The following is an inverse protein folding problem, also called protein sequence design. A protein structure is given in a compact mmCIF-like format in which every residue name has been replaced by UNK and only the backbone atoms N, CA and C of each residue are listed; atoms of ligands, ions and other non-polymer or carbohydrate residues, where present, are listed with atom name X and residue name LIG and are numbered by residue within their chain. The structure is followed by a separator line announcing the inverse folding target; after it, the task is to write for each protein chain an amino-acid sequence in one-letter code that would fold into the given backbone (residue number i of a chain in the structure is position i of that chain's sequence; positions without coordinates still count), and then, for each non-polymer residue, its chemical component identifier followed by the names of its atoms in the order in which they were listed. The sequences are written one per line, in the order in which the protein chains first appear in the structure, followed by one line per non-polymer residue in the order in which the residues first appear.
data_IF_336490218792
#
_entry.id   IF_336490218792
#
_cell.length_a   1.000
_cell.length_b   1.000
_cell.length_c   1.000
_cell.angle_alpha   90.00
_cell.angle_beta   90.00
_cell.angle_gamma   90.00
#
_symmetry.space_group_name_H-M   'P 1'
#
loop_
_entity.id
_entity.type
_entity.pdbx_description
1 polymer ?
#
# COMPACT_ATOMS: atom_id res chain seq x y z
N UNK A 1 -3.89 -17.09 -24.98
CA UNK A 1 -3.12 -16.12 -24.21
C UNK A 1 -2.02 -17.46 -23.77
N UNK A 2 -1.08 -17.11 -23.62
CA UNK A 2 0.02 -18.68 -23.09
C UNK A 2 1.11 -17.58 -22.27
N UNK A 3 1.20 -19.17 -21.23
CA UNK A 3 1.68 -18.18 -19.85
C UNK A 3 3.58 -18.49 -20.00
N UNK A 4 3.85 -17.60 -19.44
CA UNK A 4 5.50 -17.68 -19.71
C UNK A 4 6.01 -19.23 -19.30
N UNK A 5 5.43 -19.96 -18.71
CA UNK A 5 5.73 -21.69 -18.17
C UNK A 5 5.27 -22.36 -20.35
N UNK A 6 5.11 -21.72 -20.95
CA UNK A 6 4.67 -22.54 -22.29
C UNK A 6 3.15 -23.11 -22.41
N UNK A 7 2.59 -23.15 -21.27
CA UNK A 7 1.16 -23.62 -21.39
C UNK A 7 0.04 -22.79 -21.55
N UNK A 8 -1.36 -23.02 -22.09
CA UNK A 8 -2.39 -22.20 -22.27
C UNK A 8 -2.45 -21.54 -20.96
N UNK A 9 -3.24 -20.45 -21.07
CA UNK A 9 -4.28 -20.22 -19.79
C UNK A 9 -5.44 -20.66 -20.23
N UNK A 10 -6.46 -21.00 -18.57
CA UNK A 10 -7.49 -21.27 -19.27
C UNK A 10 -8.79 -20.07 -19.83
N UNK A 11 -9.54 -20.35 -20.27
CA UNK A 11 -11.06 -19.49 -20.51
C UNK A 11 -11.50 -18.91 -19.53
N UNK A 12 -11.51 -19.78 -18.72
CA UNK A 12 -12.38 -19.29 -17.20
C UNK A 12 -11.59 -18.63 -16.01
N UNK A 13 -10.24 -18.52 -16.04
CA UNK A 13 -9.37 -18.19 -15.44
C UNK A 13 -8.23 -17.51 -15.65
N UNK A 14 -8.08 -16.34 -15.51
CA UNK A 14 -6.90 -15.63 -15.98
C UNK A 14 -5.48 -16.02 -15.70
N UNK A 15 -5.16 -16.88 -14.46
CA UNK A 15 -4.24 -17.57 -13.75
C UNK A 15 -4.31 -19.00 -14.58
N UNK A 16 -2.55 -19.29 -14.82
CA UNK A 16 -2.02 -20.43 -15.83
C UNK A 16 -2.49 -21.47 -14.15
N UNK A 17 -3.03 -22.52 -14.50
CA UNK A 17 -3.13 -23.45 -14.18
C UNK A 17 -1.79 -24.58 -13.21
N UNK A 18 -1.56 -24.92 -14.07
CA UNK A 18 0.24 -25.38 -13.72
C UNK A 18 1.01 -24.59 -12.93
N UNK A 19 0.88 -23.38 -13.40
CA UNK A 19 1.89 -22.48 -12.42
C UNK A 19 0.99 -22.24 -11.23
N UNK A 20 -0.06 -22.07 -10.73
CA UNK A 20 -0.95 -21.79 -9.57
C UNK A 20 -0.87 -23.29 -8.87
N UNK A 21 -0.72 -24.83 -9.51
CA UNK A 21 -0.96 -25.73 -8.50
C UNK A 21 0.61 -25.93 -7.85
N UNK A 22 1.90 -24.88 -8.84
CA UNK A 22 3.15 -25.40 -8.22
C UNK A 22 3.47 -24.47 -6.64
N UNK A 23 2.42 -23.15 -6.86
CA UNK A 23 2.12 -22.21 -5.56
C UNK A 23 1.61 -22.98 -4.43
N UNK A 24 0.22 -23.82 -4.45
CA UNK A 24 -0.57 -24.81 -3.93
C UNK A 24 0.66 -25.73 -3.41
N UNK A 25 1.20 -26.23 -4.13
CA UNK A 25 1.57 -27.50 -3.39
C UNK A 25 2.91 -27.19 -2.46
N UNK A 26 3.13 -25.78 -2.62
CA UNK A 26 4.06 -25.62 -1.17
C UNK A 26 3.77 -25.52 0.04
N UNK A 27 3.90 -26.69 1.02
CA UNK A 27 3.38 -27.16 1.85
C UNK A 27 3.63 -25.99 2.93
N UNK A 28 2.86 -25.23 3.58
CA UNK A 28 2.08 -24.50 4.41
C UNK A 28 0.77 -24.00 4.10
N UNK A 29 -0.34 -24.52 4.05
CA UNK A 29 -1.63 -23.51 3.64
C UNK A 29 -1.71 -22.54 4.33
N UNK A 30 -1.27 -21.78 5.37
CA UNK A 30 -0.89 -20.80 6.30
C UNK A 30 -0.39 -19.60 4.97
N UNK A 31 0.69 -19.74 3.93
CA UNK A 31 1.73 -18.90 3.56
C UNK A 31 0.36 -18.53 2.01
N UNK A 32 -0.04 -19.61 1.24
CA UNK A 32 -1.13 -18.95 0.20
C UNK A 32 -2.20 -18.69 0.30
N UNK A 33 -2.83 -18.72 1.82
CA UNK A 33 -3.58 -18.06 2.47
C UNK A 33 -3.51 -16.52 2.88
N UNK A 34 -2.14 -16.34 3.25
CA UNK A 34 -1.89 -14.88 3.57
C UNK A 34 -1.51 -14.45 2.22
N UNK A 35 -0.81 -14.82 1.34
CA UNK A 35 -0.43 -13.78 -0.05
C UNK A 35 -1.39 -13.42 -0.88
N UNK A 36 -2.66 -14.77 -0.89
CA UNK A 36 -3.07 -14.87 -2.16
C UNK A 36 -4.54 -13.37 -1.56
N UNK A 37 -4.80 -13.61 -0.39
CA UNK A 37 -5.90 -12.81 0.53
C UNK A 37 -4.96 -11.37 0.91
N UNK A 38 -3.67 -11.01 0.91
CA UNK A 38 -3.05 -9.50 0.62
C UNK A 38 -3.69 -9.13 -1.15
N UNK A 39 -3.31 -9.76 -2.40
CA UNK A 39 -4.11 -9.61 -3.06
C UNK A 39 -5.18 -9.11 -3.51
N UNK A 40 -6.07 -9.74 -2.93
CA UNK A 40 -7.47 -9.97 -3.11
C UNK A 40 -7.85 -9.21 -2.09
N UNK A 41 -7.59 -8.68 -0.71
CA UNK A 41 -8.04 -7.85 -0.06
C UNK A 41 -8.00 -6.12 -0.87
N UNK A 42 -5.94 -6.41 -1.69
CA UNK A 42 -5.84 -5.17 -2.05
C UNK A 42 -6.83 -4.88 -3.37
N UNK A 43 -7.11 -5.71 -4.16
CA UNK A 43 -8.20 -5.16 -5.26
C UNK A 43 -9.63 -5.06 -4.75
N UNK A 44 -10.02 -5.77 -3.55
CA UNK A 44 -11.61 -5.41 -3.21
C UNK A 44 -11.73 -3.77 -2.66
N UNK A 45 -10.47 -3.55 -2.06
CA UNK A 45 -10.57 -2.06 -1.61
C UNK A 45 -10.28 -1.17 -3.32
N UNK A 46 -10.18 -1.54 -3.79
CA UNK A 46 -9.71 -0.41 -5.22
C UNK A 46 -11.49 -0.33 -6.01
N UNK A 47 -11.94 -1.80 -5.91
CA UNK A 47 -12.92 -1.89 -6.65
C UNK A 47 -14.41 -2.74 -6.43
N UNK A 48 -14.30 -2.69 -5.08
CA UNK A 48 -16.03 -3.34 -4.92
C UNK A 48 -16.16 -2.17 -4.15
N UNK A 49 -17.43 -1.29 -4.43
CA UNK A 49 -18.27 -0.51 -3.66
C UNK A 49 -19.02 -0.55 -2.37
N UNK A 50 -19.00 -1.62 -2.34
CA UNK A 50 -19.63 -2.16 -0.50
C UNK A 50 -18.01 -2.53 0.35
N UNK A 51 -16.73 -2.28 -0.50
CA UNK A 51 -15.78 -2.69 0.72
C UNK A 51 -15.95 -1.32 2.15
N UNK A 52 -15.64 -1.42 3.08
CA UNK A 52 -15.82 -0.09 3.79
C UNK A 52 -14.31 0.58 4.12
N UNK A 53 -13.82 0.01 3.01
CA UNK A 53 -12.37 1.03 3.16
C UNK A 53 -12.92 1.69 1.24
N UNK A 54 -13.74 1.38 0.72
CA UNK A 54 -13.55 1.66 -0.75
C UNK A 54 -13.58 2.99 -0.75
N UNK A 55 -14.28 3.91 -0.19
CA UNK A 55 -14.03 5.60 -0.20
C UNK A 55 -12.74 5.67 -0.14
N UNK A 56 -11.76 5.30 0.56
CA UNK A 56 -10.64 5.76 1.31
C UNK A 56 -9.21 5.23 0.17
N UNK A 57 -10.11 4.38 -1.35
CA UNK A 57 -8.76 4.03 -2.48
C UNK A 57 -10.15 4.04 -3.85
N UNK A 58 -10.77 2.82 -3.96
CA UNK A 58 -11.33 3.26 -5.33
C UNK A 58 -12.19 4.34 -5.72
N UNK A 59 -12.80 4.92 -4.37
CA UNK A 59 -13.09 6.40 -4.51
C UNK A 59 -12.74 7.72 -4.80
N UNK A 60 -11.12 7.57 -4.86
CA UNK A 60 -10.30 8.64 -4.70
C UNK A 60 -9.68 8.27 -5.87
N UNK A 61 -10.51 7.20 -7.20
CA UNK A 61 -9.67 6.45 -8.35
C UNK A 61 -8.56 6.11 -8.33
N UNK A 62 -7.53 5.29 -6.91
CA UNK A 62 -6.99 4.04 -6.45
C UNK A 62 -7.13 3.41 -7.76
N UNK A 63 -6.04 2.82 -8.33
CA UNK A 63 -6.67 1.30 -8.97
C UNK A 63 -5.87 0.24 -8.71
N UNK A 64 -5.68 -1.08 -9.32
CA UNK A 64 -4.61 -1.80 -8.95
C UNK A 64 -3.84 -2.10 -11.16
N UNK A 65 -2.83 -1.84 -10.96
CA UNK A 65 -2.14 -2.00 -12.49
C UNK A 65 -2.65 -3.60 -13.44
N UNK A 66 -3.18 -2.98 -14.32
CA UNK A 66 -3.45 -4.48 -15.65
C UNK A 66 -2.43 -5.76 -14.99
N UNK A 67 -1.41 -5.47 -14.55
CA UNK A 67 -0.59 -6.71 -14.72
C UNK A 67 -0.85 -7.15 -13.17
N UNK A 68 -0.96 -6.98 -12.40
CA UNK A 68 -1.29 -6.93 -11.22
C UNK A 68 -3.39 -7.72 -10.81
N UNK A 69 -3.53 -7.63 -11.78
CA UNK A 69 -5.23 -7.65 -11.94
C UNK A 69 -5.25 -9.87 -12.07
N UNK A 70 -4.22 -10.24 -12.41
CA UNK A 70 -3.50 -11.20 -12.51
C UNK A 70 -2.46 -12.06 -11.10
N UNK A 71 -3.23 -13.08 -10.16
CA UNK A 71 -2.21 -12.97 -9.27
C UNK A 71 -0.95 -13.41 -9.39
N UNK A 72 -0.87 -14.48 -10.41
CA UNK A 72 0.47 -14.92 -10.49
C UNK A 72 1.80 -13.79 -10.78
N UNK A 73 1.36 -13.08 -11.36
CA UNK A 73 1.91 -11.77 -12.17
C UNK A 73 2.70 -11.22 -10.56
N UNK A 74 1.57 -10.80 -9.65
CA UNK A 74 1.41 -10.43 -8.51
C UNK A 74 2.78 -11.15 -7.78
N UNK A 75 2.40 -11.87 -7.73
CA UNK A 75 3.01 -13.17 -6.94
C UNK A 75 4.53 -12.97 -7.28
N UNK A 76 4.78 -13.19 -8.83
CA UNK A 76 6.40 -12.93 -9.02
C UNK A 76 7.14 -11.61 -9.15
N UNK A 77 6.20 -10.46 -9.04
CA UNK A 77 6.69 -9.00 -8.62
C UNK A 77 6.99 -8.80 -7.17
N UNK A 78 6.13 -9.58 -6.30
CA UNK A 78 5.92 -9.28 -4.91
C UNK A 78 6.65 -10.41 -3.84
N UNK A 79 6.92 -11.40 -4.55
CA UNK A 79 7.04 -12.47 -4.14
C UNK A 79 6.55 -12.76 -2.85
N UNK A 80 7.08 -14.18 -2.14
CA UNK A 80 6.67 -14.15 -0.61
C UNK A 80 6.59 -13.35 0.15
N UNK A 81 5.74 -12.94 1.52
CA UNK A 81 6.22 -11.94 2.30
C UNK A 81 7.34 -12.64 3.27
N UNK A 82 7.81 -11.19 3.23
CA UNK A 82 9.57 -12.04 4.12
C UNK A 82 9.20 -12.09 5.34
N UNK A 83 8.06 -11.37 6.13
CA UNK A 83 8.39 -12.11 7.47
C UNK A 83 6.67 -12.27 7.92
N UNK A 84 6.49 -12.69 9.50
CA UNK A 84 4.80 -13.04 9.77
C UNK A 84 4.02 -11.93 10.09
N UNK A 85 2.91 -11.65 9.53
CA UNK A 85 2.28 -10.31 9.63
C UNK A 85 2.23 -9.25 8.53
N UNK A 86 3.21 -9.67 7.63
CA UNK A 86 3.93 -8.32 6.67
C UNK A 86 2.53 -8.05 5.48
N UNK A 87 2.39 -6.84 5.59
CA UNK A 87 1.57 -6.39 5.08
C UNK A 87 1.91 -5.39 3.37
N UNK A 88 1.42 -5.77 2.40
CA UNK A 88 1.04 -4.27 1.22
C UNK A 88 1.02 -3.00 1.92
N UNK A 89 2.01 -2.21 1.70
CA UNK A 89 1.14 -0.63 1.91
C UNK A 89 2.13 0.28 0.49
N UNK A 90 1.63 1.19 0.19
CA UNK A 90 1.79 1.96 -0.82
C UNK A 90 3.22 3.02 -0.93
N UNK A 91 4.17 2.88 -1.28
CA UNK A 91 4.97 4.05 -1.16
C UNK A 91 4.47 5.84 -1.17
N UNK A 92 4.38 5.81 -2.03
CA UNK A 92 3.27 6.92 -1.94
C UNK A 92 1.64 6.71 -1.77
N UNK A 93 1.35 7.47 -1.04
CA UNK A 93 -0.14 7.20 -0.71
C UNK A 93 -1.22 7.23 -1.29
N UNK A 94 -0.79 8.52 -2.88
CA UNK A 94 -2.10 9.45 -3.86
C UNK A 94 -1.35 8.53 -5.66
N UNK A 95 -0.94 7.46 -5.71
CA UNK A 95 -0.77 6.42 -6.38
C UNK A 95 -0.89 5.12 -6.44
N UNK A 96 -1.48 4.53 -7.28
CA UNK A 96 -1.80 3.02 -7.71
C UNK A 96 -1.15 2.40 -6.87
N UNK A 97 -1.74 0.88 -6.88
CA UNK A 97 -0.95 -0.36 -6.44
C UNK A 97 -0.29 -0.34 -7.97
N UNK A 98 1.27 -0.36 -7.86
CA UNK A 98 2.35 -1.10 -8.92
C UNK A 98 3.31 -2.09 -8.11
N UNK A 99 4.12 -2.36 -9.09
CA UNK A 99 5.49 -3.00 -8.56
C UNK A 99 6.81 -1.59 -7.87
N UNK A 100 6.08 -0.30 -8.15
CA UNK A 100 7.42 0.86 -8.61
C UNK A 100 6.69 1.25 -7.17
N UNK A 101 5.73 1.15 -6.71
CA UNK A 101 4.96 1.77 -5.75
C UNK A 101 4.37 0.35 -4.62
N UNK A 102 4.99 -0.11 -4.19
CA UNK A 102 4.08 -0.96 -3.72
C UNK A 102 5.61 -1.79 -2.74
N UNK A 103 5.61 -2.29 -1.08
CA UNK A 103 6.30 -2.62 -0.73
C UNK A 103 5.68 -3.48 0.57
N UNK A 104 6.57 -4.58 1.26
CA UNK A 104 5.90 -5.51 2.47
C UNK A 104 6.62 -4.57 3.58
N UNK A 105 5.85 -4.30 4.15
CA UNK A 105 6.11 -3.52 5.33
C UNK A 105 5.40 -4.21 6.55
N UNK A 106 6.13 -3.31 7.77
CA UNK A 106 5.46 -4.26 9.05
C UNK A 106 4.25 -3.71 9.57
N UNK A 107 3.42 -3.99 10.60
CA UNK A 107 2.41 -3.49 11.52
C UNK A 107 2.50 -1.69 11.65
N UNK A 108 3.70 -1.94 12.46
CA UNK A 108 3.85 -0.23 13.21
C UNK A 108 4.44 0.41 11.80
N UNK A 109 5.11 -0.13 10.22
CA UNK A 109 5.31 1.32 9.43
C UNK A 109 4.46 1.45 8.93
N UNK A 110 3.34 0.69 8.45
CA UNK A 110 1.71 0.72 7.85
C UNK A 110 1.29 2.26 8.61
N UNK A 111 1.41 1.93 10.18
CA UNK A 111 0.50 2.58 10.95
C UNK A 111 1.21 3.84 10.85
N UNK A 112 2.48 4.21 10.81
CA UNK A 112 3.26 5.37 10.22
C UNK A 112 3.18 6.51 9.00
N UNK A 113 3.02 5.34 8.01
CA UNK A 113 2.47 5.75 6.60
C UNK A 113 0.90 5.81 6.56
N UNK A 114 -0.20 5.74 7.32
CA UNK A 114 -1.09 6.14 7.74
C UNK A 114 -1.33 7.78 7.53
N UNK A 115 -2.15 8.28 6.73
CA UNK A 115 -2.10 9.98 6.93
C UNK A 115 -1.91 10.74 8.25
N UNK A 116 -0.53 11.02 8.57
CA UNK A 116 -0.39 12.09 9.97
C UNK A 116 -0.72 13.06 9.73
N UNK A 117 -2.28 13.80 10.33
CA UNK A 117 -2.69 14.96 9.98
C UNK A 117 -1.26 15.73 9.79
N UNK A 118 -0.77 16.13 8.76
CA UNK A 118 -0.04 17.43 8.70
C UNK A 118 -0.32 18.03 9.92
N UNK A 119 0.83 18.33 10.64
CA UNK A 119 1.66 18.95 11.72
C UNK A 119 1.78 19.83 11.42
N UNK A 120 1.22 21.27 10.94
CA UNK A 120 1.57 22.23 10.47
C UNK A 120 2.89 22.59 11.34
N UNK A 121 3.97 22.39 10.77
CA UNK A 121 5.15 22.65 11.36
C UNK A 121 5.66 24.47 11.67
N UNK A 122 4.98 24.99 10.86
CA UNK A 122 4.86 26.34 10.39
C UNK A 122 4.33 27.12 11.55
N UNK A 123 3.59 27.09 12.39
CA UNK A 123 3.26 27.96 13.84
C UNK A 123 4.01 28.34 14.54
N UNK A 124 5.02 27.60 15.02
CA UNK A 124 6.05 28.28 15.96
C UNK A 124 7.30 28.71 15.68
N UNK A 125 7.14 30.03 15.21
CA UNK A 125 8.11 31.17 15.34
C UNK A 125 8.80 31.04 16.71
N UNK A 126 9.70 30.63 17.14
CA UNK A 126 10.59 30.73 18.00
C UNK A 126 11.14 32.42 17.79
N UNK A 127 9.82 33.13 18.74
CA UNK A 127 10.43 34.71 19.18
C UNK A 127 12.13 33.84 20.51
N UNK A 128 12.79 34.95 19.83
CA UNK A 128 14.08 34.56 20.31
C UNK A 128 14.05 35.47 21.51
N UNK A 129 14.96 35.02 22.61
CA UNK A 129 14.84 36.14 23.85
C UNK A 129 15.91 37.39 24.04
N UNK A 130 16.02 37.84 22.95
CA UNK A 130 16.96 39.00 22.71
C UNK A 130 16.17 40.29 22.03
N UNK A 131 15.14 40.09 21.75
CA UNK A 131 14.57 41.37 20.83
C UNK A 131 13.67 41.72 22.26
N UNK A 132 14.27 42.00 23.08
CA UNK A 132 14.05 43.51 24.34
C UNK A 132 14.91 44.82 24.18
N UNK A 133 14.27 45.07 23.26
CA UNK A 133 14.61 46.68 22.83
C UNK A 133 14.26 47.64 23.79
N UNK A 134 14.89 47.48 24.74
CA UNK A 134 15.17 48.91 26.28
C UNK A 134 14.66 49.82 25.08
N UNK A 135 13.71 50.70 24.65
CA UNK A 135 13.18 51.65 24.33
C UNK A 135 11.43 51.86 24.73
N UNK A 136 11.36 52.46 25.55
CA UNK A 136 9.95 53.10 26.12
C UNK A 136 9.52 53.71 27.16
N UNK A 137 10.10 54.21 28.49
CA UNK A 137 9.95 54.06 28.88
C UNK A 137 9.90 56.15 28.65
N UNK A 138 8.72 56.96 29.12
CA UNK A 138 8.88 58.07 29.52
C UNK A 138 7.97 58.74 28.01
N UNK A 139 6.57 59.06 28.36
CA UNK A 139 6.00 60.21 28.10
C UNK A 139 4.39 59.72 28.13
N UNK A 140 4.10 59.60 29.03
CA UNK A 140 2.63 60.33 30.32
C UNK A 140 2.48 61.39 30.89
N UNK A 141 3.20 62.35 30.19
CA UNK A 141 2.34 63.78 30.50
C UNK A 141 0.66 63.87 30.83
#
# INVERSE_FOLDING_TARGET
MICKCGKPISKTSKNCRPCWDKIRGTSNGLAESSIYNRWYLMKRRCYRKSDPRYEDYGGRGIKVCDRWLVFLNYYEDMGQPPFKGAQIDRIDNDKDYEPSNCKWVTPSENSQNMRRAKKNKDKFKTLSKNDLCFDCIKKHF
#
